data_IF_076637081410
#
_entry.id   IF_076637081410
#
_cell.length_a   1.000
_cell.length_b   1.000
_cell.length_c   1.000
_cell.angle_alpha   90.00
_cell.angle_beta   90.00
_cell.angle_gamma   90.00
#
_symmetry.space_group_name_H-M   'P 1'
#
loop_
_entity.id
_entity.type
_entity.pdbx_description
1 polymer ?
#
# COMPACT_ATOMS: atom_id res chain seq x y z
N UNK A 1 -22.81 32.71 -30.18
CA UNK A 1 -22.93 33.68 -30.45
C UNK A 1 -23.92 34.46 -30.05
N UNK A 2 -24.36 35.74 -29.36
CA UNK A 2 -25.59 35.92 -28.63
C UNK A 2 -26.57 36.28 -29.70
N UNK A 3 -28.21 35.72 -29.74
CA UNK A 3 -28.36 36.65 -30.37
C UNK A 3 -28.70 38.12 -30.22
N UNK A 4 -27.88 39.23 -29.93
CA UNK A 4 -27.62 40.35 -29.85
C UNK A 4 -26.53 40.51 -30.96
N UNK A 5 -26.06 39.87 -31.18
CA UNK A 5 -24.97 39.70 -32.62
C UNK A 5 -25.43 40.05 -33.62
N UNK A 6 -26.64 39.24 -34.10
CA UNK A 6 -27.59 38.80 -35.27
C UNK A 6 -28.45 40.07 -35.14
N UNK A 7 -28.80 40.25 -34.46
CA UNK A 7 -29.86 41.67 -34.42
C UNK A 7 -28.70 42.79 -34.33
N UNK A 8 -27.89 43.52 -34.44
CA UNK A 8 -27.13 44.27 -34.31
C UNK A 8 -26.40 44.07 -35.92
N UNK A 9 -26.24 43.00 -36.52
CA UNK A 9 -26.08 42.34 -37.44
C UNK A 9 -26.97 43.14 -38.47
N UNK A 10 -28.38 42.66 -38.31
CA UNK A 10 -29.28 42.73 -39.50
C UNK A 10 -29.65 44.03 -39.53
N UNK A 11 -29.56 45.00 -37.73
CA UNK A 11 -29.87 46.34 -38.36
C UNK A 11 -28.58 47.53 -38.53
N UNK A 12 -27.44 46.89 -38.72
CA UNK A 12 -26.23 47.28 -39.78
C UNK A 12 -26.54 47.42 -41.40
N UNK A 13 -26.91 45.94 -41.75
CA UNK A 13 -27.49 45.89 -42.79
C UNK A 13 -28.76 46.46 -43.20
N UNK A 14 -29.79 46.46 -42.29
CA UNK A 14 -31.05 47.54 -42.89
C UNK A 14 -30.57 49.02 -43.24
N UNK A 15 -29.68 49.71 -42.21
CA UNK A 15 -29.43 50.80 -42.30
C UNK A 15 -28.57 50.92 -43.13
N UNK A 16 -27.67 50.43 -44.16
CA UNK A 16 -26.97 50.40 -45.06
C UNK A 16 -27.92 50.35 -45.99
N UNK A 17 -28.49 49.17 -46.44
CA UNK A 17 -29.91 48.66 -46.92
C UNK A 17 -30.52 50.43 -47.60
N UNK A 18 -30.90 51.42 -46.12
CA UNK A 18 -31.71 52.20 -46.28
C UNK A 18 -31.11 53.37 -46.84
N UNK A 19 -29.57 53.32 -46.69
CA UNK A 19 -28.73 54.71 -46.64
C UNK A 19 -28.55 54.39 -48.36
N UNK A 20 -28.03 53.01 -48.83
CA UNK A 20 -27.63 52.93 -50.37
C UNK A 20 -29.10 52.92 -51.33
N UNK A 21 -30.67 52.52 -50.79
CA UNK A 21 -31.51 52.91 -51.24
C UNK A 21 -31.22 54.61 -51.83
N UNK A 22 -31.42 55.59 -50.86
CA UNK A 22 -31.33 57.34 -51.54
C UNK A 22 -30.57 57.43 -52.52
N UNK A 23 -29.44 56.81 -52.67
CA UNK A 23 -27.81 56.76 -54.01
C UNK A 23 -28.65 56.03 -55.08
N UNK A 24 -29.17 54.96 -55.03
CA UNK A 24 -29.28 54.29 -55.93
C UNK A 24 -30.85 54.50 -57.11
N UNK A 25 -31.74 55.13 -56.00
CA UNK A 25 -32.82 55.80 -56.92
C UNK A 25 -32.68 56.95 -57.70
N UNK A 26 -31.68 57.42 -57.57
CA UNK A 26 -31.58 58.41 -59.09
C UNK A 26 -31.10 57.91 -60.47
N UNK A 27 -30.21 56.81 -60.42
CA UNK A 27 -29.70 55.72 -61.38
C UNK A 27 -29.75 54.57 -60.96
N UNK A 28 -30.68 53.46 -61.86
CA UNK A 28 -30.49 52.32 -61.09
C UNK A 28 -29.51 51.39 -62.36
N UNK A 29 -28.48 51.61 -62.31
CA UNK A 29 -27.47 50.82 -63.44
C UNK A 29 -27.74 49.74 -63.17
N UNK A 30 -27.37 49.20 -64.71
CA UNK A 30 -27.96 47.47 -65.18
C UNK A 30 -26.51 46.83 -65.26
N UNK A 31 -26.46 45.06 -64.47
CA UNK A 31 -26.00 44.53 -65.10
C UNK A 31 -26.43 43.18 -66.07
N UNK A 32 -25.30 43.05 -67.25
CA UNK A 32 -25.91 42.41 -68.17
C UNK A 32 -24.70 41.42 -68.49
N UNK A 33 -25.53 40.35 -67.80
CA UNK A 33 -24.31 39.07 -67.65
C UNK A 33 -24.76 37.83 -68.93
N UNK A 34 -23.77 37.90 -69.66
CA UNK A 34 -23.71 36.74 -71.07
C UNK A 34 -23.01 35.48 -70.78
N UNK A 35 -24.25 34.66 -70.27
CA UNK A 35 -23.08 33.44 -70.73
C UNK A 35 -24.02 32.26 -71.41
N UNK A 36 -23.22 31.55 -72.01
CA UNK A 36 -23.49 30.70 -73.30
C UNK A 36 -25.32 30.37 -73.69
N UNK A 37 -24.78 32.14 -74.46
CA UNK A 37 -26.46 32.59 -75.10
C UNK A 37 -27.43 32.28 -75.00
N UNK A 38 -27.72 33.09 -73.14
CA UNK A 38 -28.62 33.55 -72.48
C UNK A 38 -28.00 34.79 -72.28
N UNK A 39 -29.32 35.82 -72.42
CA UNK A 39 -28.97 37.09 -71.84
C UNK A 39 -30.03 37.75 -70.69
N UNK A 40 -29.01 37.80 -69.56
CA UNK A 40 -29.83 38.56 -68.09
C UNK A 40 -29.14 39.58 -68.00
N UNK A 41 -30.44 40.15 -68.08
CA UNK A 41 -30.54 42.00 -67.79
C UNK A 41 -31.24 41.94 -65.99
N UNK A 42 -30.25 42.36 -65.70
CA UNK A 42 -30.78 42.86 -64.08
C UNK A 42 -30.28 44.09 -63.32
N UNK A 43 -31.23 44.58 -63.09
CA UNK A 43 -30.64 46.37 -61.72
C UNK A 43 -29.68 45.58 -61.15
N UNK A 44 -28.16 46.94 -60.73
CA UNK A 44 -27.26 46.63 -59.98
C UNK A 44 -27.77 46.03 -58.50
N UNK A 45 -28.94 46.62 -58.22
CA UNK A 45 -29.59 45.78 -56.66
C UNK A 45 -30.09 44.29 -56.52
N UNK A 46 -30.84 44.12 -57.73
CA UNK A 46 -31.10 42.59 -58.07
C UNK A 46 -29.89 41.53 -58.26
N UNK A 47 -28.73 41.75 -58.75
CA UNK A 47 -27.97 41.63 -58.82
C UNK A 47 -27.10 41.21 -57.39
N UNK A 48 -26.92 42.39 -56.41
CA UNK A 48 -26.39 41.85 -55.24
C UNK A 48 -27.32 41.41 -53.99
N UNK A 49 -28.57 41.70 -54.69
CA UNK A 49 -29.46 40.97 -53.91
C UNK A 49 -29.34 38.97 -53.80
N UNK A 50 -29.43 39.05 -55.27
CA UNK A 50 -29.02 37.80 -55.75
C UNK A 50 -27.86 36.94 -54.81
N UNK A 51 -26.41 37.96 -55.34
CA UNK A 51 -25.32 37.50 -54.54
C UNK A 51 -25.44 37.18 -52.95
N UNK A 52 -26.03 38.86 -52.43
CA UNK A 52 -26.52 38.26 -50.80
C UNK A 52 -27.29 36.88 -50.46
N UNK A 53 -28.41 36.56 -50.91
CA UNK A 53 -29.00 35.33 -51.10
C UNK A 53 -28.21 34.50 -50.98
N UNK A 54 -28.09 34.05 -52.49
CA UNK A 54 -26.91 32.98 -52.71
C UNK A 54 -25.59 32.75 -51.63
N UNK A 55 -25.22 33.64 -51.18
CA UNK A 55 -23.93 33.71 -49.93
C UNK A 55 -24.95 33.23 -48.62
N UNK A 56 -25.76 33.91 -48.24
CA UNK A 56 -26.28 33.51 -47.07
C UNK A 56 -26.99 32.04 -47.42
N UNK A 57 -27.43 31.32 -48.67
CA UNK A 57 -27.83 29.68 -48.78
C UNK A 57 -26.95 29.41 -48.88
N UNK A 58 -25.16 29.68 -48.74
CA UNK A 58 -24.39 28.56 -48.99
C UNK A 58 -23.69 28.68 -47.40
N UNK A 59 -23.95 29.81 -46.37
CA UNK A 59 -23.49 29.92 -45.38
C UNK A 59 -24.36 28.93 -44.38
N UNK A 60 -25.61 28.95 -44.66
CA UNK A 60 -26.90 28.45 -44.28
C UNK A 60 -26.69 26.57 -44.54
N UNK A 61 -26.29 26.35 -45.64
CA UNK A 61 -25.73 25.00 -45.99
C UNK A 61 -24.93 24.63 -45.72
N UNK A 62 -23.40 25.17 -45.63
CA UNK A 62 -22.51 24.79 -44.75
C UNK A 62 -22.71 24.95 -43.13
N UNK A 63 -23.54 25.40 -42.42
CA UNK A 63 -24.01 25.36 -41.41
C UNK A 63 -24.71 24.37 -40.97
N UNK A 64 -25.85 23.87 -41.42
CA UNK A 64 -26.68 22.96 -41.85
C UNK A 64 -25.87 21.55 -41.93
N UNK A 65 -24.64 21.55 -42.93
CA UNK A 65 -23.44 20.39 -43.03
C UNK A 65 -22.95 20.12 -41.83
N UNK A 66 -22.32 21.05 -41.60
CA UNK A 66 -21.53 20.71 -39.77
C UNK A 66 -21.99 20.94 -38.69
N UNK A 67 -23.71 20.91 -38.48
CA UNK A 67 -24.28 21.12 -37.08
C UNK A 67 -24.53 19.20 -37.02
N UNK A 68 -24.85 18.56 -37.86
CA UNK A 68 -24.72 16.87 -37.22
C UNK A 68 -23.33 16.35 -36.58
N UNK A 69 -22.33 17.11 -37.22
CA UNK A 69 -21.04 16.45 -36.77
C UNK A 69 -20.92 16.83 -35.56
N UNK A 70 -21.44 18.36 -34.99
CA UNK A 70 -20.86 18.42 -33.91
C UNK A 70 -21.81 17.81 -32.70
N UNK A 71 -23.06 17.63 -33.37
CA UNK A 71 -24.09 17.19 -32.29
C UNK A 71 -23.78 15.39 -31.81
N UNK A 72 -22.97 14.80 -33.56
CA UNK A 72 -22.33 13.36 -32.86
C UNK A 72 -21.16 13.42 -31.75
N UNK A 73 -20.64 14.26 -32.19
CA UNK A 73 -19.26 14.71 -31.21
C UNK A 73 -19.47 14.59 -29.81
N UNK A 74 -20.27 15.81 -29.66
CA UNK A 74 -20.92 15.58 -28.29
C UNK A 74 -21.60 14.79 -27.48
N UNK A 75 -22.43 13.78 -28.47
CA UNK A 75 -23.19 12.52 -28.01
C UNK A 75 -21.73 11.58 -27.81
N UNK A 76 -21.25 11.29 -28.64
CA UNK A 76 -19.87 10.43 -28.39
C UNK A 76 -18.93 10.79 -27.08
N UNK A 77 -18.64 12.17 -27.22
CA UNK A 77 -17.68 12.48 -25.69
C UNK A 77 -19.30 12.12 -24.68
N UNK A 78 -19.68 12.29 -24.60
CA UNK A 78 -20.83 12.18 -23.53
C UNK A 78 -21.08 10.33 -22.82
N UNK A 79 -21.17 9.78 -24.29
CA UNK A 79 -21.25 8.09 -23.84
C UNK A 79 -19.74 7.18 -23.40
N UNK A 80 -18.90 8.30 -24.34
CA UNK A 80 -17.37 7.78 -23.38
C UNK A 80 -17.18 8.06 -21.98
N UNK A 81 -17.49 9.25 -22.01
CA UNK A 81 -17.55 9.94 -20.51
C UNK A 81 -18.14 8.89 -19.26
N UNK A 82 -19.83 8.36 -19.36
CA UNK A 82 -20.35 7.92 -19.09
C UNK A 82 -19.56 6.29 -18.62
N UNK A 83 -18.71 5.33 -20.22
CA UNK A 83 -18.66 4.02 -20.05
C UNK A 83 -17.36 4.68 -19.19
N UNK A 84 -16.54 5.30 -18.91
CA UNK A 84 -15.54 5.64 -18.20
C UNK A 84 -15.65 5.68 -16.71
N UNK A 85 -16.84 6.20 -16.27
CA UNK A 85 -17.92 6.35 -15.06
C UNK A 85 -18.04 4.62 -14.63
N UNK A 86 -18.69 4.19 -15.71
CA UNK A 86 -19.26 2.68 -15.88
C UNK A 86 -18.36 1.63 -15.19
N UNK A 87 -17.17 1.73 -15.90
CA UNK A 87 -15.83 0.65 -15.79
C UNK A 87 -15.32 1.06 -14.61
N UNK A 88 -15.10 2.36 -14.30
CA UNK A 88 -14.37 2.85 -13.23
C UNK A 88 -15.78 1.85 -11.84
N UNK A 89 -16.22 2.17 -11.82
CA UNK A 89 -17.88 1.65 -10.87
C UNK A 89 -17.63 -0.08 -10.61
N UNK A 90 -17.40 -0.69 -11.90
CA UNK A 90 -17.24 -2.32 -12.08
C UNK A 90 -15.85 -2.53 -11.68
N UNK A 91 -14.60 -1.63 -11.88
CA UNK A 91 -13.80 -2.12 -11.21
C UNK A 91 -13.66 -2.22 -9.74
N UNK A 92 -14.19 -1.16 -8.95
CA UNK A 92 -14.53 -0.97 -7.68
C UNK A 92 -15.18 -1.84 -7.23
N UNK A 93 -15.84 -2.51 -7.78
CA UNK A 93 -17.44 -3.77 -7.91
C UNK A 93 -16.94 -5.08 -7.54
N UNK A 94 -15.57 -4.84 -8.38
CA UNK A 94 -14.88 -6.40 -8.61
C UNK A 94 -15.25 -7.00 -10.14
N UNK A 95 -16.29 -6.59 -11.04
CA UNK A 95 -16.42 -6.91 -12.07
C UNK A 95 -15.55 -6.63 -13.19
N UNK A 96 -14.36 -7.05 -13.14
CA UNK A 96 -13.08 -6.70 -14.03
C UNK A 96 -13.29 -6.70 -15.02
N UNK A 97 -14.17 -7.76 -16.10
CA UNK A 97 -14.31 -8.19 -17.43
C UNK A 97 -15.08 -7.32 -17.71
N UNK A 98 -16.31 -6.54 -16.87
CA UNK A 98 -16.83 -5.73 -17.44
C UNK A 98 -16.45 -4.41 -17.31
N UNK A 99 -15.53 -3.96 -16.04
CA UNK A 99 -14.81 -2.91 -16.16
C UNK A 99 -13.97 -2.40 -17.61
N UNK A 100 -12.76 -3.67 -17.80
CA UNK A 100 -12.29 -3.90 -18.86
C UNK A 100 -12.78 -3.65 -20.14
N UNK A 101 -14.11 -4.13 -20.62
CA UNK A 101 -14.71 -3.63 -21.38
C UNK A 101 -15.45 -2.14 -22.29
N UNK A 102 -16.11 -1.52 -20.74
CA UNK A 102 -16.64 -0.43 -20.80
C UNK A 102 -15.18 0.91 -20.51
N UNK A 103 -14.03 0.20 -20.02
CA UNK A 103 -12.83 1.19 -20.13
C UNK A 103 -11.91 1.30 -21.49
N UNK A 104 -12.26 0.25 -22.04
CA UNK A 104 -11.20 0.14 -23.96
C UNK A 104 -12.44 0.70 -24.48
N UNK A 105 -13.27 0.95 -24.62
CA UNK A 105 -14.42 1.27 -25.36
C UNK A 105 -14.40 3.21 -25.01
N UNK A 106 -14.50 3.34 -23.55
CA UNK A 106 -13.81 4.97 -23.16
C UNK A 106 -12.56 5.23 -23.79
N UNK A 107 -11.63 3.74 -24.35
CA UNK A 107 -10.27 4.66 -24.41
C UNK A 107 -10.26 5.19 -25.64
N UNK A 108 -11.29 4.97 -26.42
CA UNK A 108 -11.45 5.75 -28.09
C UNK A 108 -11.30 7.61 -28.17
N UNK A 109 -12.07 7.92 -27.06
CA UNK A 109 -12.07 9.03 -27.03
C UNK A 109 -10.53 9.99 -26.39
N UNK A 110 -9.36 10.27 -26.80
CA UNK A 110 -8.23 11.26 -26.89
C UNK A 110 -8.47 11.53 -25.34
N UNK A 111 -9.11 12.09 -24.84
CA UNK A 111 -9.23 12.85 -23.78
C UNK A 111 -9.13 12.27 -22.28
N UNK A 112 -9.54 10.81 -22.87
CA UNK A 112 -10.25 9.74 -22.05
C UNK A 112 -9.09 8.49 -21.74
N UNK A 113 -8.34 8.74 -23.01
CA UNK A 113 -7.17 7.40 -23.30
C UNK A 113 -6.58 6.60 -22.48
N UNK A 114 -5.81 7.63 -21.75
CA UNK A 114 -4.73 7.33 -20.69
C UNK A 114 -5.11 6.84 -19.42
N UNK A 115 -6.14 7.95 -19.10
CA UNK A 115 -6.89 7.04 -17.98
C UNK A 115 -7.60 5.97 -17.81
N UNK A 116 -8.40 5.86 -19.12
CA UNK A 116 -9.41 4.47 -19.49
C UNK A 116 -8.43 3.35 -19.75
N UNK A 117 -7.32 3.36 -20.04
CA UNK A 117 -6.15 2.48 -20.26
C UNK A 117 -5.36 2.01 -19.26
N UNK A 118 -5.37 2.78 -18.40
CA UNK A 118 -4.44 2.46 -17.15
C UNK A 118 -5.30 1.77 -16.06
N UNK A 119 -6.71 2.09 -16.06
CA UNK A 119 -7.75 1.51 -15.44
C UNK A 119 -8.21 0.10 -16.07
N UNK A 120 -8.20 0.34 -17.48
CA UNK A 120 -8.62 -1.35 -18.29
C UNK A 120 -7.24 -2.92 -17.94
N UNK A 121 -6.14 -2.05 -17.72
CA UNK A 121 -4.80 -2.63 -17.29
C UNK A 121 -4.93 -3.62 -15.95
N UNK A 122 -4.97 -2.35 -15.64
CA UNK A 122 -5.51 -2.93 -13.89
C UNK A 122 -6.42 -4.20 -13.43
N UNK A 123 -7.48 -3.81 -14.28
CA UNK A 123 -8.93 -4.61 -14.26
C UNK A 123 -8.15 -6.01 -14.97
N UNK A 124 -7.38 -5.67 -16.15
CA UNK A 124 -6.86 -7.09 -16.63
C UNK A 124 -5.86 -7.83 -15.79
N UNK A 125 -5.14 -6.86 -15.20
CA UNK A 125 -3.92 -7.58 -14.16
C UNK A 125 -4.96 -8.11 -12.66
N UNK A 126 -5.80 -7.53 -12.66
CA UNK A 126 -6.92 -8.34 -10.91
C UNK A 126 -7.26 -9.57 -11.62
N UNK A 127 -7.55 -10.18 -12.92
CA UNK A 127 -8.25 -11.04 -13.57
C UNK A 127 -7.18 -12.65 -13.19
N UNK A 128 -6.07 -11.83 -13.36
CA UNK A 128 -4.93 -12.60 -13.50
C UNK A 128 -4.15 -12.75 -15.14
N UNK A 129 -4.70 -11.74 -15.80
CA UNK A 129 -4.45 -11.64 -17.15
C UNK A 129 -3.08 -10.78 -17.47
N UNK A 130 -2.17 -11.20 -17.26
CA UNK A 130 -1.17 -10.31 -16.91
C UNK A 130 -0.18 -10.08 -18.04
N UNK A 131 -0.43 -10.87 -19.00
CA UNK A 131 0.14 -10.51 -20.37
C UNK A 131 -0.79 -9.63 -21.34
N UNK A 132 -1.91 -9.43 -21.00
CA UNK A 132 -3.44 -8.57 -21.76
C UNK A 132 -2.97 -7.48 -21.44
N UNK A 133 -2.80 -7.59 -19.48
CA UNK A 133 -2.38 -5.90 -18.98
C UNK A 133 -1.31 -5.15 -19.43
N UNK A 134 -0.24 -5.99 -19.54
CA UNK A 134 1.24 -5.56 -20.49
C UNK A 134 0.63 -4.97 -21.60
N UNK A 135 0.18 -5.55 -22.38
CA UNK A 135 -0.01 -5.10 -24.08
C UNK A 135 -0.98 -3.35 -24.09
N UNK A 136 -1.99 -3.39 -22.95
CA UNK A 136 -2.49 -2.65 -22.75
C UNK A 136 -1.70 -1.31 -22.10
N UNK A 137 -0.74 -1.22 -20.94
CA UNK A 137 0.39 -0.77 -20.76
C UNK A 137 0.89 -0.26 -22.14
N UNK A 138 1.39 -0.75 -22.84
CA UNK A 138 2.21 -0.91 -24.06
C UNK A 138 1.39 0.44 -24.99
N UNK A 139 0.05 0.34 -24.79
CA UNK A 139 -0.32 1.54 -25.92
C UNK A 139 -0.42 3.07 -24.68
N UNK A 140 -0.79 2.30 -23.22
CA UNK A 140 -0.88 3.22 -22.45
C UNK A 140 -0.20 3.94 -22.38
N UNK A 141 1.32 3.90 -22.30
CA UNK A 141 2.70 4.60 -22.43
C UNK A 141 2.86 5.92 -23.33
N UNK A 142 1.94 5.73 -24.32
CA UNK A 142 2.04 6.76 -25.50
C UNK A 142 1.06 8.15 -24.62
N UNK A 143 -0.13 7.99 -23.94
CA UNK A 143 -0.84 8.89 -23.28
C UNK A 143 -0.17 9.06 -21.67
N UNK A 144 -0.10 8.18 -20.94
CA UNK A 144 0.29 8.38 -19.56
C UNK A 144 1.66 8.10 -19.42
N UNK A 145 2.84 8.09 -19.72
CA UNK A 145 4.21 7.09 -20.06
C UNK A 145 4.64 7.24 -18.16
N UNK A 146 5.02 7.91 -17.38
CA UNK A 146 5.15 7.79 -15.86
C UNK A 146 4.14 6.68 -15.27
N UNK A 147 2.72 6.66 -15.63
CA UNK A 147 1.87 5.92 -14.77
C UNK A 147 1.47 4.84 -15.45
N UNK A 148 1.77 4.46 -16.56
CA UNK A 148 2.06 3.59 -17.21
C UNK A 148 3.44 2.58 -16.88
N UNK A 149 4.45 3.48 -16.50
CA UNK A 149 5.75 2.18 -16.15
C UNK A 149 5.51 2.02 -14.78
N UNK A 150 4.69 2.85 -13.91
CA UNK A 150 4.41 2.11 -12.56
C UNK A 150 3.68 0.94 -12.28
N UNK A 151 2.88 0.99 -13.09
CA UNK A 151 1.69 0.05 -13.56
C UNK A 151 2.19 -0.99 -13.83
N UNK A 152 2.99 -1.09 -14.97
CA UNK A 152 3.75 -2.28 -15.67
C UNK A 152 4.83 -2.86 -14.61
N UNK A 153 5.07 -2.29 -13.79
CA UNK A 153 6.67 -2.53 -12.60
C UNK A 153 5.20 -3.35 -11.63
N UNK A 154 4.30 -2.89 -11.43
CA UNK A 154 2.64 -3.18 -10.69
C UNK A 154 2.58 -5.22 -11.11
N UNK A 155 2.44 -4.98 -12.36
CA UNK A 155 1.93 -6.03 -13.02
C UNK A 155 2.72 -7.34 -12.97
N UNK A 156 3.83 -6.96 -13.58
CA UNK A 156 5.41 -7.81 -13.20
C UNK A 156 5.22 -8.31 -12.26
N UNK A 157 5.58 -7.63 -11.27
CA UNK A 157 5.75 -8.28 -9.55
C UNK A 157 4.64 -9.19 -9.43
N UNK A 158 3.02 -8.40 -9.99
CA UNK A 158 2.27 -9.74 -9.47
C UNK A 158 2.31 -11.09 -10.44
N UNK A 159 3.17 -11.18 -11.86
CA UNK A 159 3.14 -12.07 -12.23
C UNK A 159 4.87 -12.87 -11.98
N UNK A 160 5.32 -12.72 -10.74
CA UNK A 160 6.42 -13.15 -10.56
C UNK A 160 7.62 -12.46 -11.14
N UNK A 161 7.65 -11.67 -11.78
CA UNK A 161 8.72 -11.12 -12.29
C UNK A 161 9.47 -9.89 -11.72
N UNK A 162 9.57 -10.28 -10.78
CA UNK A 162 10.20 -8.59 -9.50
C UNK A 162 11.44 -7.69 -9.91
N UNK A 163 12.47 -8.77 -10.55
CA UNK A 163 13.66 -8.42 -11.04
C UNK A 163 13.08 -7.03 -12.16
N UNK A 164 12.80 -7.62 -12.76
CA UNK A 164 12.33 -6.87 -14.15
C UNK A 164 11.35 -5.74 -13.80
N UNK A 165 10.42 -5.79 -12.83
CA UNK A 165 9.47 -4.73 -12.38
C UNK A 165 10.61 -3.62 -11.63
N UNK A 166 11.82 -4.25 -10.64
CA UNK A 166 12.55 -3.28 -10.38
C UNK A 166 13.67 -2.64 -11.15
N UNK A 167 13.71 -3.45 -12.05
CA UNK A 167 14.70 -3.08 -13.79
C UNK A 167 14.04 -1.76 -14.11
N UNK A 168 12.59 -1.57 -14.30
CA UNK A 168 11.83 -0.58 -14.61
C UNK A 168 11.77 0.77 -14.13
N UNK A 169 11.86 0.54 -12.42
CA UNK A 169 11.76 2.00 -11.77
C UNK A 169 13.01 2.41 -11.69
N UNK A 170 14.14 1.68 -11.61
CA UNK A 170 15.97 2.37 -10.84
C UNK A 170 15.61 3.09 -11.58
N UNK A 171 15.90 3.64 -13.36
CA UNK A 171 16.45 4.69 -13.72
C UNK A 171 15.20 6.04 -13.30
N UNK A 172 14.14 6.28 -13.25
CA UNK A 172 13.45 6.81 -12.20
C UNK A 172 14.06 7.46 -10.98
N UNK A 173 14.05 6.27 -10.07
CA UNK A 173 14.53 6.31 -9.16
C UNK A 173 15.37 7.26 -8.80
N UNK A 174 16.84 7.06 -9.55
CA UNK A 174 17.92 7.37 -9.42
C UNK A 174 17.63 8.56 -9.82
N UNK A 175 17.13 9.38 -10.62
CA UNK A 175 16.94 10.67 -11.02
C UNK A 175 15.53 11.41 -10.54
N UNK A 176 15.28 10.73 -8.99
CA UNK A 176 14.44 11.41 -8.25
C UNK A 176 12.98 11.26 -8.81
N UNK A 177 12.78 10.75 -9.81
CA UNK A 177 11.31 11.44 -10.64
C UNK A 177 10.19 10.57 -10.65
N UNK A 178 10.12 9.67 -8.92
CA UNK A 178 8.97 8.31 -9.22
C UNK A 178 8.08 9.34 -8.78
N UNK A 179 6.77 9.24 -9.52
CA UNK A 179 5.71 9.44 -8.29
C UNK A 179 5.28 8.83 -7.21
N UNK A 180 4.96 9.35 -6.09
CA UNK A 180 4.46 8.79 -4.94
C UNK A 180 4.15 7.51 -5.21
N UNK A 181 3.14 7.00 -5.81
CA UNK A 181 2.60 5.38 -6.01
C UNK A 181 3.87 4.56 -6.51
N UNK A 182 4.22 5.38 -7.50
CA UNK A 182 6.26 5.04 -7.38
C UNK A 182 7.29 4.19 -6.33
N UNK A 183 7.32 5.49 -6.02
CA UNK A 183 8.08 4.85 -4.69
C UNK A 183 7.83 3.60 -3.66
N UNK A 184 6.33 3.10 -3.47
CA UNK A 184 5.62 2.68 -2.75
C UNK A 184 5.95 1.23 -3.94
N UNK A 185 5.49 1.01 -5.32
CA UNK A 185 5.77 0.15 -5.95
C UNK A 185 7.54 -0.52 -6.11
N UNK A 186 8.45 0.79 -6.39
CA UNK A 186 10.00 0.16 -5.93
C UNK A 186 10.27 -0.52 -4.69
N UNK A 187 9.92 -0.11 -3.50
CA UNK A 187 10.18 -0.57 -2.53
C UNK A 187 9.65 -2.33 -2.47
N UNK A 188 8.38 -2.41 -3.29
CA UNK A 188 7.54 -3.90 -3.02
C UNK A 188 7.89 -4.29 -4.14
N UNK A 189 8.93 -3.64 -5.02
CA UNK A 189 9.68 -4.71 -6.32
C UNK A 189 10.48 -5.15 -5.44
N UNK A 190 11.52 -4.28 -5.05
CA UNK A 190 12.66 -4.94 -4.71
C UNK A 190 12.41 -5.28 -3.52
N UNK A 191 11.72 -5.96 -2.60
CA UNK A 191 11.47 -6.80 -1.41
C UNK A 191 11.35 -7.92 -2.39
N UNK A 192 10.21 -7.73 -3.50
CA UNK A 192 10.02 -9.62 -3.97
C UNK A 192 11.37 -9.78 -4.52
N UNK A 193 12.58 -8.84 -5.40
CA UNK A 193 13.65 -9.69 -5.60
C UNK A 193 14.48 -9.25 -4.51
N UNK A 194 14.32 -9.24 -3.60
CA UNK A 194 15.67 -9.97 -2.58
C UNK A 194 16.63 -8.20 -2.26
N UNK A 195 16.48 -7.39 -3.19
CA UNK A 195 17.18 -5.71 -3.16
C UNK A 195 16.50 -5.36 -2.17
N UNK A 196 17.23 -5.92 -0.78
CA UNK A 196 17.02 -4.98 0.81
C UNK A 196 17.52 -3.86 0.82
N UNK A 197 18.56 -3.42 0.00
CA UNK A 197 19.22 -2.21 -0.07
C UNK A 197 18.41 -1.26 -1.24
N UNK A 198 17.91 -1.50 -2.32
CA UNK A 198 17.11 -0.51 -2.64
C UNK A 198 15.49 -0.51 -2.21
N UNK A 199 15.04 -1.73 -1.63
CA UNK A 199 14.04 -1.39 -0.45
C UNK A 199 13.99 -0.72 0.40
N UNK A 200 14.98 -0.35 0.90
CA UNK A 200 15.40 0.55 2.07
C UNK A 200 15.58 1.77 1.65
N UNK A 201 16.40 2.56 0.35
CA UNK A 201 16.49 3.44 0.29
C UNK A 201 15.30 3.77 -0.44
N UNK A 202 14.31 3.38 -0.69
CA UNK A 202 12.89 3.53 -1.33
C UNK A 202 12.28 4.71 0.11
N UNK A 203 12.61 3.79 1.17
CA UNK A 203 11.06 4.58 2.71
C UNK A 203 11.73 5.43 2.56
N UNK A 204 12.75 6.26 2.80
CA UNK A 204 12.43 7.97 3.05
C UNK A 204 11.78 8.82 1.61
N UNK A 205 12.42 8.47 0.62
CA UNK A 205 11.07 9.54 -0.24
C UNK A 205 9.77 8.57 -0.52
N UNK A 206 9.62 7.75 -0.06
CA UNK A 206 7.88 7.22 0.24
C UNK A 206 7.49 7.82 1.34
N UNK A 207 8.31 8.25 2.46
CA UNK A 207 7.33 9.00 3.44
C UNK A 207 7.56 10.33 3.17
N UNK A 208 8.26 11.10 2.58
CA UNK A 208 8.18 12.51 2.24
C UNK A 208 7.19 12.77 1.33
N UNK A 209 6.48 11.96 0.37
CA UNK A 209 5.56 11.41 -0.57
C UNK A 209 4.31 11.51 -0.26
N UNK A 210 3.96 11.31 0.93
CA UNK A 210 2.81 11.10 1.66
C UNK A 210 1.96 10.11 1.07
N UNK A 211 2.50 9.39 0.18
CA UNK A 211 1.96 8.22 -0.89
C UNK A 211 0.85 7.10 0.26
N UNK A 212 1.36 6.79 1.25
CA UNK A 212 0.82 5.77 2.20
C UNK A 212 0.37 6.88 3.39
N UNK A 213 -0.94 6.63 4.09
CA UNK A 213 -0.96 6.69 5.39
C UNK A 213 0.00 5.94 6.68
N UNK A 214 -0.09 6.56 7.30
CA UNK A 214 0.75 6.40 8.57
C UNK A 214 0.79 4.34 8.64
N UNK A 215 -0.23 4.04 9.42
CA UNK A 215 -0.48 2.85 9.37
C UNK A 215 0.30 1.70 8.18
N UNK A 216 -0.33 2.23 6.58
CA UNK A 216 0.60 1.64 5.76
C UNK A 216 1.60 1.92 5.58
N UNK A 217 2.37 3.11 6.10
CA UNK A 217 3.45 3.28 5.83
C UNK A 217 4.65 2.35 6.75
N UNK A 218 3.73 2.44 8.29
CA UNK A 218 4.58 1.36 9.10
C UNK A 218 4.66 0.13 8.73
N UNK A 219 3.98 -0.51 8.41
CA UNK A 219 3.56 -1.74 8.04
C UNK A 219 4.62 -1.90 6.66
N UNK A 220 4.33 -1.19 5.80
CA UNK A 220 5.77 -1.88 4.56
C UNK A 220 7.19 -1.36 5.24
N UNK A 221 7.19 -0.21 6.31
CA UNK A 221 8.69 -0.18 6.36
C UNK A 221 8.83 -1.47 7.42
N UNK A 222 7.81 -1.95 8.33
CA UNK A 222 8.92 -2.95 9.35
C UNK A 222 9.17 -4.29 8.38
N UNK A 223 8.28 -4.53 6.95
CA UNK A 223 8.20 -5.45 5.98
C UNK A 223 10.22 -5.32 5.51
N UNK A 224 10.29 -4.28 5.51
CA UNK A 224 11.54 -3.78 4.31
C UNK A 224 12.70 -3.65 5.60
N UNK A 225 12.49 -3.58 6.92
CA UNK A 225 13.55 -3.76 8.10
C UNK A 225 14.09 -5.34 8.32
N UNK A 226 12.63 -5.99 8.54
CA UNK A 226 12.42 -7.24 8.50
C UNK A 226 13.40 -8.15 7.54
N UNK A 227 13.10 -7.94 6.46
CA UNK A 227 13.63 -8.69 5.39
C UNK A 227 15.20 -8.06 5.01
N UNK A 228 15.41 -6.69 5.29
CA UNK A 228 17.12 -6.50 4.97
C UNK A 228 18.02 -6.92 6.50
N UNK A 229 17.45 -7.08 7.53
CA UNK A 229 18.25 -7.69 8.74
C UNK A 229 18.18 -9.52 8.67
N UNK A 230 16.99 -9.71 7.99
CA UNK A 230 17.46 -11.18 7.80
C UNK A 230 18.16 -11.34 6.54
N UNK A 231 18.36 -11.01 5.73
CA UNK A 231 19.08 -10.76 4.55
C UNK A 231 21.00 -10.71 5.12
N UNK A 232 21.01 -9.92 6.33
CA UNK A 232 22.29 -10.04 6.47
C UNK A 232 22.93 -11.19 6.94
N UNK A 233 24.51 -11.33 6.33
CA UNK A 233 24.86 -12.70 6.05
C UNK A 233 26.23 -13.05 7.19
N UNK A 234 26.04 -12.41 7.87
CA UNK A 234 27.09 -12.42 8.94
C UNK A 234 26.90 -11.37 10.30
N UNK A 235 27.05 -11.20 11.37
CA UNK A 235 27.12 -9.99 12.23
C UNK A 235 27.67 -9.10 12.42
N UNK A 236 28.72 -9.16 11.36
CA UNK A 236 29.43 -7.57 11.24
C UNK A 236 28.51 -6.82 10.35
N UNK A 237 27.83 -7.74 9.14
CA UNK A 237 27.35 -6.96 8.39
C UNK A 237 25.86 -6.61 8.94
N UNK A 238 25.53 -7.37 9.35
CA UNK A 238 24.27 -7.16 10.75
C UNK A 238 24.57 -5.79 11.26
N UNK A 239 25.49 -5.51 12.26
CA UNK A 239 26.24 -4.50 12.97
C UNK A 239 26.10 -3.18 12.04
N UNK A 240 26.71 -3.34 11.07
CA UNK A 240 27.06 -2.18 10.04
C UNK A 240 25.62 -2.13 9.28
N UNK A 241 24.91 -2.83 9.03
CA UNK A 241 23.32 -2.36 8.75
C UNK A 241 22.78 -1.54 9.92
N UNK A 242 22.82 -2.18 11.00
CA UNK A 242 22.36 -1.33 12.49
C UNK A 242 22.25 -0.17 12.58
N UNK A 243 23.62 -0.16 12.62
CA UNK A 243 24.37 1.21 12.70
C UNK A 243 24.53 2.60 11.99
N UNK A 244 23.70 2.40 10.54
CA UNK A 244 23.59 2.72 9.66
C UNK A 244 21.54 3.23 9.61
N UNK A 245 20.62 2.52 10.17
CA UNK A 245 19.52 2.63 10.12
C UNK A 245 19.10 3.89 10.66
N UNK A 246 18.57 5.02 10.48
CA UNK A 246 17.78 6.13 11.43
C UNK A 246 17.70 5.43 12.49
N UNK A 247 17.42 6.20 13.41
CA UNK A 247 17.26 6.23 15.30
C UNK A 247 15.66 5.93 15.10
N UNK A 248 15.10 6.13 14.34
CA UNK A 248 12.77 5.93 14.22
C UNK A 248 12.92 4.93 13.48
N UNK A 249 13.78 4.06 12.77
CA UNK A 249 13.75 3.20 12.45
C UNK A 249 14.49 2.07 13.46
N UNK A 250 15.75 2.19 14.06
CA UNK A 250 15.69 1.13 15.51
C UNK A 250 14.98 1.26 16.23
N UNK A 251 13.92 2.35 16.51
CA UNK A 251 13.36 2.23 17.40
C UNK A 251 11.88 1.46 17.63
N UNK A 252 11.54 0.71 16.06
CA UNK A 252 10.88 -0.01 15.90
C UNK A 252 10.53 -1.22 16.31
N UNK A 253 9.69 -1.67 17.10
CA UNK A 253 9.29 -3.00 18.11
C UNK A 253 9.37 -4.12 17.10
N UNK A 254 9.28 -4.14 15.73
CA UNK A 254 9.47 -5.50 14.62
C UNK A 254 10.56 -5.07 14.18
N UNK A 255 11.79 -3.96 14.02
CA UNK A 255 12.73 -4.32 13.89
C UNK A 255 14.21 -4.61 14.51
N UNK A 256 13.70 -4.49 16.11
CA UNK A 256 14.39 -4.63 17.47
C UNK A 256 14.38 -6.37 17.30
N UNK A 257 12.82 -6.67 17.37
CA UNK A 257 12.89 -7.69 17.58
C UNK A 257 12.94 -8.90 16.34
N UNK A 258 13.27 -8.28 15.17
CA UNK A 258 14.27 -9.14 13.62
C UNK A 258 15.74 -8.88 14.07
N UNK A 259 16.33 -7.77 14.90
CA UNK A 259 17.84 -7.53 15.11
C UNK A 259 18.26 -8.61 16.40
N UNK A 260 17.41 -8.39 17.47
CA UNK A 260 17.45 -9.63 18.30
C UNK A 260 17.66 -11.10 18.11
N UNK A 261 17.03 -11.45 17.06
CA UNK A 261 16.71 -12.75 16.72
C UNK A 261 17.79 -13.09 15.88
N UNK A 262 18.21 -12.23 15.22
CA UNK A 262 19.11 -12.42 13.82
C UNK A 262 20.87 -12.36 14.42
N UNK A 263 20.59 -11.58 15.13
CA UNK A 263 21.99 -11.15 16.21
C UNK A 263 22.48 -12.44 16.77
N UNK A 264 21.20 -12.78 17.84
CA UNK A 264 21.57 -14.34 18.68
C UNK A 264 22.02 -15.31 17.24
N UNK A 265 21.18 -15.34 16.65
CA UNK A 265 21.57 -16.24 15.76
C UNK A 265 23.16 -16.56 14.83
N UNK A 266 24.00 -15.30 14.84
CA UNK A 266 25.65 -15.30 14.88
C UNK A 266 26.07 -15.04 16.29
N UNK A 267 25.54 -15.51 16.91
CA UNK A 267 26.57 -15.85 18.59
C UNK A 267 26.43 -14.13 19.21
N UNK A 268 26.11 -13.24 18.64
CA UNK A 268 25.76 -11.89 19.27
C UNK A 268 24.24 -11.70 20.14
N UNK A 269 24.99 -12.28 21.20
CA UNK A 269 23.35 -12.69 22.18
C UNK A 269 23.85 -11.35 23.15
N UNK A 270 24.57 -10.80 23.44
CA UNK A 270 24.49 -9.34 24.45
C UNK A 270 24.31 -8.14 23.68
N UNK A 271 24.68 -7.89 22.61
CA UNK A 271 23.77 -6.77 21.75
C UNK A 271 22.95 -7.15 21.79
N UNK A 272 22.34 -8.09 21.15
CA UNK A 272 20.79 -8.08 21.32
C UNK A 272 19.98 -8.04 22.49
N UNK A 273 20.21 -8.73 23.65
CA UNK A 273 19.45 -8.06 24.81
C UNK A 273 19.98 -6.61 25.11
N UNK A 274 21.12 -6.11 25.19
CA UNK A 274 21.32 -4.47 25.13
C UNK A 274 20.10 -3.71 24.77
N UNK A 275 19.92 -4.34 23.37
CA UNK A 275 19.05 -3.67 22.48
C UNK A 275 17.00 -3.88 22.91
N UNK A 276 16.78 -4.80 23.18
CA UNK A 276 16.03 -5.58 23.79
C UNK A 276 15.28 -4.94 24.93
N UNK A 277 16.66 -4.89 26.11
CA UNK A 277 16.20 -4.41 27.45
C UNK A 277 16.12 -2.72 27.15
N UNK A 278 16.82 -1.86 26.46
CA UNK A 278 17.15 -0.35 25.79
C UNK A 278 15.63 -0.23 26.00
N UNK A 279 15.06 -0.67 24.65
CA UNK A 279 13.66 -0.61 23.91
C UNK A 279 12.65 -1.13 25.08
N UNK A 280 12.85 -1.83 25.94
CA UNK A 280 11.93 -2.14 27.00
C UNK A 280 11.47 -0.78 28.61
N UNK A 281 12.78 -0.47 28.47
CA UNK A 281 13.07 0.51 29.43
C UNK A 281 12.37 1.99 28.63
N UNK A 282 12.31 2.42 27.29
CA UNK A 282 11.73 3.44 26.91
C UNK A 282 9.84 3.16 26.43
N UNK A 283 9.89 2.05 26.38
CA UNK A 283 8.80 1.84 26.22
C UNK A 283 8.22 0.30 26.31
N UNK A 284 7.29 0.19 27.29
CA UNK A 284 6.86 -1.17 27.58
C UNK A 284 6.05 -2.18 26.54
N UNK A 285 6.16 -3.01 25.62
CA UNK A 285 5.84 -3.68 24.14
C UNK A 285 5.60 -5.02 24.69
N UNK A 286 4.75 -5.88 24.85
CA UNK A 286 4.59 -7.44 25.08
C UNK A 286 5.20 -8.30 23.91
N UNK A 287 5.10 -7.51 23.10
CA UNK A 287 6.02 -8.20 21.37
C UNK A 287 7.83 -7.91 22.35
N UNK A 288 7.98 -7.69 22.09
CA UNK A 288 9.91 -7.23 22.75
C UNK A 288 9.77 -7.66 24.38
N UNK A 289 8.77 -7.96 25.26
CA UNK A 289 8.74 -9.07 25.85
C UNK A 289 9.00 -10.32 25.53
N UNK A 290 8.18 -10.72 24.65
CA UNK A 290 7.98 -12.02 24.30
C UNK A 290 9.40 -12.98 23.17
N UNK A 291 9.98 -11.56 22.67
CA UNK A 291 11.40 -11.74 22.15
C UNK A 291 12.51 -12.06 23.04
N UNK A 292 12.50 -11.32 24.49
CA UNK A 292 13.13 -11.79 24.97
C UNK A 292 13.06 -12.63 25.72
N UNK A 293 12.30 -13.72 25.93
CA UNK A 293 11.74 -14.80 26.74
C UNK A 293 12.47 -15.86 25.62
N UNK A 294 11.96 -15.60 24.49
CA UNK A 294 12.70 -16.66 23.45
C UNK A 294 14.22 -16.70 23.05
N UNK A 295 14.61 -15.35 23.12
CA UNK A 295 16.35 -15.29 23.20
C UNK A 295 17.12 -16.72 23.83
N UNK A 296 17.89 -17.26 23.02
CA UNK A 296 18.50 -18.16 23.30
C UNK A 296 20.09 -17.51 23.93
N UNK A 297 20.67 -18.28 24.98
CA UNK A 297 22.25 -17.91 25.32
C UNK A 297 22.20 -16.83 26.13
N UNK A 298 23.19 -16.15 26.77
CA UNK A 298 23.33 -15.24 27.44
C UNK A 298 23.57 -15.99 29.04
N UNK A 299 23.74 -14.23 29.86
CA UNK A 299 23.64 -15.04 30.78
C UNK A 299 22.20 -15.15 31.86
N UNK A 300 21.96 -16.06 32.11
CA UNK A 300 20.56 -16.79 32.64
C UNK A 300 19.82 -16.49 33.49
N UNK A 301 21.00 -15.93 34.89
CA UNK A 301 20.37 -15.38 36.03
C UNK A 301 20.47 -14.51 36.51
N UNK A 302 21.52 -13.41 35.25
CA UNK A 302 21.35 -11.68 35.05
C UNK A 302 20.18 -11.54 34.47
N UNK A 303 19.76 -12.69 33.12
CA UNK A 303 18.15 -12.22 32.48
C UNK A 303 17.27 -12.36 33.54
N UNK A 304 17.25 -13.88 34.37
CA UNK A 304 16.22 -13.85 35.41
C UNK A 304 15.92 -13.10 36.44
N UNK A 305 17.12 -12.73 37.44
CA UNK A 305 16.71 -11.07 38.00
C UNK A 305 16.09 -10.19 37.14
N UNK A 306 16.38 -9.74 35.90
CA UNK A 306 16.21 -8.20 35.36
C UNK A 306 14.81 -9.13 35.02
N UNK A 307 13.97 -10.06 34.61
CA UNK A 307 12.89 -10.08 34.18
C UNK A 307 11.68 -10.22 35.54
N UNK A 308 12.11 -11.12 37.00
CA UNK A 308 12.07 -10.43 37.91
C UNK A 308 12.23 -9.47 38.42
N UNK A 309 12.80 -8.20 38.20
CA UNK A 309 12.69 -6.75 39.05
C UNK A 309 11.52 -6.28 37.87
N UNK A 310 11.49 -6.71 36.46
CA UNK A 310 10.34 -6.09 35.97
C UNK A 310 8.60 -6.65 36.14
N UNK A 311 8.55 -7.45 36.79
CA UNK A 311 7.69 -7.94 37.41
C UNK A 311 6.92 -7.39 38.64
N UNK A 312 7.51 -6.48 39.31
CA UNK A 312 7.22 -5.55 40.37
C UNK A 312 6.43 -4.40 39.83
N UNK A 313 6.94 -3.87 38.52
CA UNK A 313 5.91 -2.93 38.01
C UNK A 313 4.86 -3.19 37.00
N UNK A 314 4.91 -4.44 36.64
CA UNK A 314 4.26 -5.81 35.96
C UNK A 314 4.00 -6.77 36.14
N UNK A 315 3.35 -6.44 37.19
CA UNK A 315 2.84 -8.05 37.79
C UNK A 315 1.86 -9.16 37.54
N UNK A 316 1.35 -8.83 36.64
CA UNK A 316 0.04 -9.19 35.74
C UNK A 316 0.23 -9.07 34.00
N UNK A 317 1.28 -9.30 34.00
CA UNK A 317 1.30 -9.39 32.12
C UNK A 317 1.99 -10.77 31.84
N UNK A 318 1.27 -11.42 31.27
CA UNK A 318 0.90 -12.36 30.79
C UNK A 318 2.50 -12.45 29.92
N UNK A 319 2.63 -11.88 28.83
CA UNK A 319 3.43 -12.38 28.04
C UNK A 319 5.08 -12.07 29.00
N UNK A 320 4.88 -11.40 29.53
CA UNK A 320 6.13 -10.98 30.92
C UNK A 320 6.29 -12.39 31.99
N UNK A 321 5.45 -12.98 32.08
CA UNK A 321 5.37 -14.05 33.09
C UNK A 321 6.08 -15.73 32.27
N UNK A 322 5.55 -15.44 31.04
CA UNK A 322 5.59 -16.84 29.57
C UNK A 322 7.57 -16.52 29.53
N UNK A 323 7.76 -15.00 29.51
CA UNK A 323 9.11 -14.89 28.92
C UNK A 323 10.09 -14.89 30.51
N UNK A 324 9.63 -14.74 31.44
CA UNK A 324 10.10 -15.49 33.13
C UNK A 324 10.24 -16.66 32.80
N UNK A 325 9.39 -17.74 33.10
CA UNK A 325 9.27 -19.14 32.98
C UNK A 325 9.88 -19.48 31.80
N UNK A 326 10.24 -19.32 30.44
CA UNK A 326 11.07 -19.61 29.45
C UNK A 326 12.54 -19.52 30.07
N UNK A 327 12.47 -18.32 30.77
CA UNK A 327 14.15 -18.17 31.51
C UNK A 327 14.62 -19.43 31.89
N UNK A 328 13.38 -19.34 33.28
CA UNK A 328 13.55 -20.58 34.50
C UNK A 328 13.58 -21.71 33.97
N UNK A 329 12.86 -22.41 32.83
CA UNK A 329 13.14 -23.66 31.96
C UNK A 329 14.48 -23.50 31.36
N UNK A 330 15.22 -22.87 30.57
CA UNK A 330 16.68 -22.78 30.42
C UNK A 330 17.55 -22.99 31.40
N UNK A 331 16.69 -22.05 32.84
CA UNK A 331 18.43 -22.38 33.75
C UNK A 331 18.00 -23.35 34.44
N UNK A 332 17.26 -24.55 34.09
CA UNK A 332 16.74 -25.74 34.68
C UNK A 332 16.07 -25.61 36.27
N UNK A 333 15.36 -24.31 36.31
CA UNK A 333 14.68 -23.90 37.38
C UNK A 333 13.22 -24.65 37.38
N UNK A 334 12.86 -25.79 37.20
CA UNK A 334 11.99 -26.29 37.03
C UNK A 334 10.30 -25.67 37.95
N UNK A 335 10.69 -26.18 38.62
CA UNK A 335 9.40 -25.34 40.40
C UNK A 335 9.61 -24.16 39.59
N UNK A 336 10.07 -23.19 39.95
CA UNK A 336 9.54 -21.48 39.47
C UNK A 336 9.49 -21.69 37.79
N UNK A 337 9.45 -21.97 37.13
CA UNK A 337 9.20 -21.95 35.69
C UNK A 337 7.67 -22.59 35.85
N UNK A 338 7.28 -23.23 36.33
CA UNK A 338 5.78 -24.00 36.49
C UNK A 338 5.26 -22.97 36.86
N UNK A 339 5.31 -22.28 38.47
CA UNK A 339 4.60 -20.94 38.94
C UNK A 339 4.11 -19.60 38.05
N UNK A 340 5.73 -19.71 37.07
CA UNK A 340 5.42 -18.43 36.62
C UNK A 340 4.70 -18.64 35.11
N UNK A 341 4.54 -19.77 34.61
CA UNK A 341 4.23 -20.35 33.49
C UNK A 341 2.51 -20.91 33.66
N UNK A 342 2.12 -21.35 35.00
CA UNK A 342 0.49 -21.11 35.30
C UNK A 342 -0.04 -20.43 35.82
N UNK A 343 0.17 -19.19 36.00
CA UNK A 343 -0.01 -17.93 36.29
C UNK A 343 0.00 -16.93 35.16
N UNK A 344 0.96 -17.30 34.11
CA UNK A 344 0.59 -16.64 32.48
C UNK A 344 -0.49 -17.21 31.87
N UNK A 345 -0.86 -18.70 32.10
CA UNK A 345 -2.15 -19.42 31.61
C UNK A 345 -3.66 -18.97 31.95
N UNK A 346 -3.20 -18.55 33.25
CA UNK A 346 -4.15 -18.17 34.16
C UNK A 346 -4.90 -16.60 33.88
N UNK A 347 -3.91 -16.44 33.34
CA UNK A 347 -3.92 -14.68 33.03
C UNK A 347 -4.98 -14.45 31.18
N UNK A 348 -3.93 -15.57 30.55
CA UNK A 348 -4.00 -15.26 29.21
C UNK A 348 -3.57 -16.54 28.72
N UNK A 349 -4.56 -17.24 28.74
CA UNK A 349 -4.05 -18.92 27.71
C UNK A 349 -3.59 -18.71 26.40
N UNK A 350 -2.46 -19.50 26.07
CA UNK A 350 -1.41 -19.22 25.13
C UNK A 350 -0.72 -20.43 24.67
N UNK A 351 -0.39 -20.61 23.66
CA UNK A 351 0.05 -21.89 22.62
C UNK A 351 1.45 -21.82 23.41
N UNK A 352 2.07 -20.90 23.43
CA UNK A 352 3.35 -21.01 24.06
C UNK A 352 3.83 -20.72 25.49
N UNK A 353 2.77 -20.56 26.29
CA UNK A 353 2.84 -20.86 27.85
C UNK A 353 2.68 -22.49 28.13
N UNK A 354 1.49 -23.00 27.16
CA UNK A 354 1.90 -24.50 27.38
C UNK A 354 2.87 -25.38 26.56
N UNK A 355 3.30 -25.01 25.90
CA UNK A 355 4.80 -25.38 25.50
C UNK A 355 5.99 -25.46 26.54
N UNK A 356 6.01 -24.42 26.91
CA UNK A 356 7.03 -23.80 27.90
C UNK A 356 6.92 -24.84 29.58
N UNK A 357 5.64 -24.66 29.91
CA UNK A 357 4.89 -25.56 30.53
C UNK A 357 5.53 -27.09 30.54
N UNK A 358 5.03 -27.84 29.24
CA UNK A 358 5.41 -28.90 28.79
C UNK A 358 6.86 -29.17 29.05
N UNK A 359 7.80 -28.69 28.58
CA UNK A 359 9.38 -28.18 28.93
C UNK A 359 9.21 -28.78 30.23
N UNK A 360 9.11 -27.46 30.54
CA UNK A 360 8.89 -27.33 32.73
C UNK A 360 8.74 -29.02 33.00
N UNK A 361 7.43 -29.67 32.15
CA UNK A 361 7.76 -30.52 33.21
C UNK A 361 8.24 -31.95 32.92
N UNK A 362 8.69 -31.54 31.26
CA UNK A 362 9.44 -32.42 30.79
C UNK A 362 10.98 -32.65 31.77
N UNK A 363 11.86 -31.77 31.62
CA UNK A 363 12.57 -31.51 32.28
C UNK A 363 12.96 -31.78 33.97
N UNK A 364 11.49 -31.86 34.66
CA UNK A 364 11.16 -32.66 36.29
C UNK A 364 11.53 -34.09 36.43
N UNK A 365 10.90 -34.69 34.68
CA UNK A 365 10.58 -36.28 34.48
C UNK A 365 9.59 -36.32 34.70
N UNK A 366 8.29 -35.53 34.63
CA UNK A 366 7.01 -35.45 34.59
C UNK A 366 6.86 -35.83 33.01
N UNK A 367 6.65 -37.39 32.27
CA UNK A 367 6.13 -37.53 31.10
C UNK A 367 5.06 -36.95 30.86
N UNK A 368 4.32 -37.47 31.79
CA UNK A 368 2.60 -37.42 31.86
C UNK A 368 1.80 -36.10 31.86
N UNK A 369 2.34 -35.33 32.57
CA UNK A 369 2.38 -33.82 32.34
C UNK A 369 2.52 -33.36 31.51
N UNK A 370 3.80 -33.10 31.46
CA UNK A 370 4.21 -32.46 29.86
C UNK A 370 3.34 -33.28 28.58
N UNK A 371 3.09 -34.29 28.31
CA UNK A 371 2.59 -34.93 27.15
C UNK A 371 1.07 -34.37 27.10
N UNK A 372 0.53 -33.60 28.42
CA UNK A 372 -0.78 -33.07 28.34
C UNK A 372 -0.66 -31.85 28.22
N UNK A 373 0.09 -31.20 28.38
CA UNK A 373 0.59 -29.83 28.23
C UNK A 373 0.73 -29.59 26.34
N UNK A 374 1.89 -30.11 25.94
CA UNK A 374 1.80 -30.23 24.57
C UNK A 374 0.90 -30.64 23.67
N UNK A 375 -0.55 -31.12 24.53
CA UNK A 375 -1.76 -31.77 23.81
C UNK A 375 -2.55 -30.23 23.77
N UNK A 376 -2.76 -29.85 24.62
CA UNK A 376 -3.27 -28.36 25.20
C UNK A 376 -2.90 -27.38 24.06
N UNK A 377 -1.49 -27.60 23.95
CA UNK A 377 -0.83 -26.31 23.34
C UNK A 377 -1.40 -26.54 21.59
N UNK A 378 -1.53 -27.58 21.26
CA UNK A 378 -1.89 -28.36 19.81
C UNK A 378 -3.66 -27.96 20.12
N UNK A 379 -4.11 -28.28 20.67
CA UNK A 379 -5.58 -28.58 21.18
C UNK A 379 -6.19 -26.34 20.45
N UNK A 380 -4.93 -25.73 21.42
CA UNK A 380 -5.32 -24.49 20.85
C UNK A 380 -5.08 -23.94 19.60
N UNK A 381 -4.18 -24.28 18.66
CA UNK A 381 -3.68 -24.60 17.52
C UNK A 381 -4.46 -24.30 16.52
N UNK A 382 -5.66 -25.82 16.53
CA UNK A 382 -6.54 -26.02 16.46
C UNK A 382 -7.81 -25.28 16.30
N UNK A 383 -7.87 -24.08 17.58
CA UNK A 383 -8.90 -23.46 17.99
C UNK A 383 -10.31 -24.92 18.66
N UNK A 384 -9.55 -25.74 19.30
CA UNK A 384 -10.29 -26.49 20.02
C UNK A 384 -10.11 -25.85 21.89
N UNK A 385 -11.13 -26.94 22.67
CA UNK A 385 -11.06 -25.31 23.69
C UNK A 385 -10.06 -26.73 24.78
N UNK A 386 -9.39 -26.30 25.32
CA UNK A 386 -8.69 -27.24 26.35
C UNK A 386 -8.78 -27.56 27.68
N UNK A 387 -8.40 -28.80 27.77
CA UNK A 387 -8.79 -29.28 28.96
C UNK A 387 -8.10 -28.81 30.34
N UNK A 388 -8.21 -28.09 31.16
CA UNK A 388 -7.90 -27.07 32.55
C UNK A 388 -7.73 -28.92 33.51
N UNK A 389 -6.24 -29.07 33.74
CA UNK A 389 -6.08 -29.94 34.77
C UNK A 389 -6.51 -30.08 36.16
N UNK A 390 -7.37 -30.40 36.56
CA UNK A 390 -8.15 -30.30 38.19
C UNK A 390 -7.60 -29.52 38.88
N UNK A 391 -6.27 -29.39 39.24
CA UNK A 391 -5.25 -28.71 39.88
C UNK A 391 -5.25 -27.16 39.78
N UNK A 392 -5.98 -26.54 38.62
CA UNK A 392 -6.17 -25.33 38.39
C UNK A 392 -7.83 -24.40 39.17
N UNK A 393 -8.50 -25.58 39.38
CA UNK A 393 -9.57 -25.06 39.89
C UNK A 393 -9.58 -25.16 41.65
N UNK A 394 -8.84 -25.38 42.54
CA UNK A 394 -8.55 -25.46 43.74
C UNK A 394 -7.61 -24.13 44.60
N UNK A 395 -7.25 -23.17 43.74
CA UNK A 395 -6.41 -22.11 44.13
C UNK A 395 -7.11 -20.70 44.11
N UNK A 396 -7.17 -20.03 44.50
CA UNK A 396 -7.27 -18.55 44.78
C UNK A 396 -6.20 -18.21 44.82
N UNK A 397 -5.91 -17.29 43.26
CA UNK A 397 -5.14 -16.97 42.71
C UNK A 397 -4.19 -16.28 43.74
N UNK A 398 -2.67 -16.78 44.48
CA UNK A 398 -1.71 -15.82 44.87
C UNK A 398 -1.18 -14.63 44.28
N UNK A 399 -1.66 -13.81 44.62
CA UNK A 399 -1.19 -12.56 43.88
C UNK A 399 0.06 -12.29 44.77
N UNK A 400 0.56 -12.66 45.44
CA UNK A 400 1.76 -12.56 46.56
C UNK A 400 3.08 -12.90 45.78
N UNK A 401 3.65 -11.51 45.87
CA UNK A 401 5.13 -11.60 45.20
C UNK A 401 6.03 -13.05 45.08
N UNK A 402 6.84 -13.69 43.99
CA UNK A 402 6.98 -14.97 44.19
C UNK A 402 8.56 -14.51 45.00
N UNK A 403 8.49 -15.80 45.97
CA UNK A 403 9.90 -15.41 46.78
C UNK A 403 10.83 -15.31 45.79
N UNK A 404 11.66 -14.23 45.77
CA UNK A 404 12.77 -14.03 45.47
C UNK A 404 13.95 -14.93 45.90
N UNK A 405 14.66 -15.64 45.61
CA UNK A 405 15.97 -16.36 46.17
C UNK A 405 17.38 -16.11 45.97
N UNK A 406 17.10 -15.22 47.06
CA UNK A 406 18.74 -14.65 47.39
C UNK A 406 19.29 -15.74 47.78
N UNK A 407 20.88 -15.78 46.82
CA UNK A 407 22.19 -16.84 46.85
C UNK A 407 23.23 -15.96 48.27
N UNK A 408 23.66 -16.98 49.14
CA UNK A 408 24.74 -16.26 49.64
C UNK A 408 26.15 -16.11 48.82
N UNK A 409 26.83 -15.78 49.29
CA UNK A 409 28.51 -15.94 48.89
C UNK A 409 29.16 -16.89 48.29
N UNK A 410 28.39 -18.31 49.14
CA UNK A 410 28.54 -19.41 48.99
C UNK A 410 27.74 -20.55 47.82
N UNK A 411 26.77 -19.94 47.69
CA UNK A 411 25.51 -20.30 46.00
C UNK A 411 24.54 -20.73 47.03
N UNK A 412 24.22 -20.56 48.66
CA UNK A 412 23.29 -21.20 49.06
C UNK A 412 21.79 -20.72 49.03
N UNK A 413 20.84 -20.91 48.42
CA UNK A 413 19.35 -20.43 48.31
C UNK A 413 19.43 -19.71 50.20
N UNK A 414 18.79 -18.37 50.08
CA UNK A 414 18.08 -17.69 51.31
C UNK A 414 17.17 -17.28 50.96
N UNK A 415 15.52 -17.47 51.45
CA UNK A 415 14.31 -16.98 51.28
C UNK A 415 14.63 -16.05 52.43
N UNK A 416 13.74 -14.87 51.69
CA UNK A 416 13.99 -13.62 52.06
C UNK A 416 12.18 -13.90 52.64
N UNK A 417 12.04 -14.03 53.89
CA UNK A 417 10.60 -13.72 54.93
C UNK A 417 9.73 -12.19 54.81
#
# INVERSE_FOLDING_TARGET
MSLWRWILLLVIVAALAAFGWHWVAVDPGYVLVRLRGWRVETTVVAAVLILFVAWAVLILAWRLLRWPFGALSRRHRRLSRKRLAEGLIALMEGRHGDAERDLNRASRLDALRGVALLASAEAASRRGEHGRALEILAEASQAAPQAARVLRARVLRRDGKATEALALLVPDADKAALPPGGWRELALSALAAGDTRRALAALEPLQKSGALGTRGYTALEAKVLIAAIDAAPDGAALNTLWSQLPKTQRRAPAAIDAYARRAAGFGLVLPAMDELESALRREWSQELVEAYGVLAGGDLDARLRRAEGWLADHPNDAALLLATGRICVRAKLWGKARQYLERSLALEPGVGAWEALGDAWQGQGDATQAQRCYRNALAMTRGETVRQSASQTSGVIDTSAIAVEERDEHGVPRLRG
#
